data_IF_132331967704
#
_entry.id   IF_132331967704
#
_cell.length_a   1.000
_cell.length_b   1.000
_cell.length_c   1.000
_cell.angle_alpha   90.00
_cell.angle_beta   90.00
_cell.angle_gamma   90.00
#
_symmetry.space_group_name_H-M   'P 1'
#
loop_
_entity.id
_entity.type
_entity.pdbx_description
1 polymer ?
#
# COMPACT_ATOMS: atom_id res chain seq x y z
N UNK A 1 -42.36 28.67 -34.20
CA UNK A 1 -41.52 28.67 -32.83
C UNK A 1 -41.14 27.06 -32.82
N UNK A 2 -39.97 26.47 -32.70
CA UNK A 2 -38.92 25.46 -32.57
C UNK A 2 -39.22 25.03 -30.93
N UNK A 3 -39.49 23.93 -30.47
CA UNK A 3 -39.40 23.52 -29.52
C UNK A 3 -38.30 22.43 -29.32
N UNK A 4 -37.11 23.38 -28.68
CA UNK A 4 -36.09 22.30 -28.23
C UNK A 4 -36.52 21.34 -27.19
N UNK A 5 -36.68 20.16 -27.79
CA UNK A 5 -36.44 18.56 -26.63
C UNK A 5 -35.16 18.94 -25.87
N UNK A 6 -35.24 19.46 -24.98
CA UNK A 6 -34.16 18.98 -23.95
C UNK A 6 -34.13 17.83 -22.88
N UNK A 7 -33.40 16.96 -23.63
CA UNK A 7 -33.54 15.42 -23.35
C UNK A 7 -32.64 15.89 -21.83
N UNK A 8 -33.25 15.12 -20.96
CA UNK A 8 -32.69 15.67 -19.50
C UNK A 8 -31.59 14.24 -19.48
N UNK A 9 -30.00 14.35 -19.31
CA UNK A 9 -29.71 13.13 -18.99
C UNK A 9 -29.39 12.72 -17.81
N UNK A 10 -30.50 11.69 -17.44
CA UNK A 10 -30.67 11.00 -16.03
C UNK A 10 -29.31 10.30 -15.52
N UNK A 11 -29.27 11.73 -14.57
CA UNK A 11 -27.95 11.34 -13.90
C UNK A 11 -27.82 10.21 -13.23
N UNK A 12 -26.53 8.72 -13.88
CA UNK A 12 -26.31 7.63 -12.87
C UNK A 12 -26.47 7.62 -10.96
N UNK A 13 -27.15 7.22 -10.65
CA UNK A 13 -26.87 6.96 -8.88
C UNK A 13 -25.02 6.91 -8.91
N UNK A 14 -24.49 7.74 -8.00
CA UNK A 14 -22.94 7.97 -7.47
C UNK A 14 -22.65 6.83 -6.83
N UNK A 15 -21.90 6.05 -7.37
CA UNK A 15 -21.74 4.40 -7.20
C UNK A 15 -21.21 4.47 -5.35
N UNK A 16 -21.92 3.42 -4.82
CA UNK A 16 -21.53 4.07 -2.88
C UNK A 16 -20.31 2.59 -2.78
N UNK A 17 -19.41 2.65 -2.19
CA UNK A 17 -18.51 1.42 -1.54
C UNK A 17 -18.94 0.87 -0.54
N UNK A 18 -19.37 -0.01 -0.54
CA UNK A 18 -20.18 -1.02 0.85
C UNK A 18 -19.19 -1.85 1.55
N UNK A 19 -19.07 -1.93 2.66
CA UNK A 19 -18.76 -3.00 3.87
C UNK A 19 -18.58 -4.25 2.96
N UNK A 20 -19.97 -5.06 2.57
CA UNK A 20 -19.47 -6.21 2.32
C UNK A 20 -18.26 -6.08 0.64
N UNK A 21 -18.21 -4.67 -0.11
CA UNK A 21 -17.25 -4.96 -1.39
C UNK A 21 -15.82 -4.80 -0.30
N UNK A 22 -15.94 -3.47 0.69
CA UNK A 22 -15.10 -4.02 1.33
C UNK A 22 -14.19 -5.22 1.92
N UNK A 23 -15.07 -5.94 2.50
CA UNK A 23 -14.61 -7.35 3.19
C UNK A 23 -14.10 -7.83 1.36
N UNK A 24 -14.72 -8.07 1.02
CA UNK A 24 -14.13 -8.58 -0.36
C UNK A 24 -12.62 -7.90 -1.02
N UNK A 25 -12.50 -6.82 -0.85
CA UNK A 25 -11.63 -6.59 -1.62
C UNK A 25 -10.12 -6.17 -0.39
N UNK A 26 -10.21 -6.42 0.95
CA UNK A 26 -9.40 -6.22 1.59
C UNK A 26 -8.30 -7.85 1.80
N UNK A 27 -8.82 -8.87 0.90
CA UNK A 27 -8.60 -10.35 0.96
C UNK A 27 -7.33 -10.30 0.11
N UNK A 28 -7.13 -9.42 -1.14
CA UNK A 28 -5.97 -9.43 -1.77
C UNK A 28 -5.14 -8.78 -1.40
N UNK A 29 -4.93 -7.47 -0.81
CA UNK A 29 -3.55 -6.91 -0.30
C UNK A 29 -3.04 -7.61 0.81
N UNK A 30 -4.44 -8.18 2.17
CA UNK A 30 -3.97 -8.72 3.01
C UNK A 30 -3.19 -10.29 2.81
N UNK A 31 -3.40 -10.79 1.95
CA UNK A 31 -2.74 -11.94 1.30
C UNK A 31 -1.33 -11.69 0.44
N UNK A 32 -1.16 -10.82 -0.59
CA UNK A 32 -0.21 -10.59 -1.29
C UNK A 32 1.05 -9.81 -0.58
N UNK A 33 0.57 -8.98 0.60
CA UNK A 33 1.72 -8.17 1.11
C UNK A 33 2.96 -9.07 1.66
N UNK A 34 2.12 -10.33 2.26
CA UNK A 34 3.78 -11.37 2.93
C UNK A 34 4.05 -12.39 2.44
N UNK A 35 3.63 -12.58 0.95
CA UNK A 35 3.72 -13.25 -0.12
C UNK A 35 4.81 -12.93 -0.75
N UNK A 36 6.12 -12.81 -0.44
CA UNK A 36 7.28 -13.11 -0.44
C UNK A 36 7.63 -13.41 -2.15
N UNK A 37 7.22 -14.83 -3.05
CA UNK A 37 7.62 -15.30 -3.81
C UNK A 37 5.92 -15.04 -5.06
N UNK A 38 6.39 -14.96 -6.00
CA UNK A 38 7.03 -14.81 -6.89
C UNK A 38 7.27 -13.20 -6.65
N UNK A 39 8.44 -13.16 -6.75
CA UNK A 39 9.30 -11.87 -6.49
C UNK A 39 10.04 -10.82 -7.98
N UNK A 40 9.90 -9.81 -8.06
CA UNK A 40 10.51 -8.94 -9.24
C UNK A 40 11.62 -7.67 -8.92
N UNK A 41 13.01 -8.71 -8.56
CA UNK A 41 13.91 -7.70 -7.97
C UNK A 41 13.81 -6.45 -8.79
N UNK A 42 14.39 -5.22 -8.52
CA UNK A 42 14.10 -3.68 -9.11
C UNK A 42 15.88 -3.31 -8.83
N UNK A 43 16.96 -3.90 -7.96
CA UNK A 43 17.63 -3.30 -7.30
C UNK A 43 19.41 -4.12 -8.31
N UNK A 44 19.84 -3.21 -8.30
CA UNK A 44 21.30 -2.95 -8.80
C UNK A 44 22.27 -3.86 -7.73
N UNK A 45 22.97 -5.06 -8.48
CA UNK A 45 23.53 -5.41 -7.55
C UNK A 45 25.01 -4.75 -7.77
N UNK A 46 25.93 -4.33 -6.73
CA UNK A 46 26.99 -4.10 -6.79
C UNK A 46 28.59 -5.52 -6.52
N UNK A 47 27.97 -6.58 -5.58
CA UNK A 47 28.27 -7.82 -5.32
C UNK A 47 27.66 -9.01 -5.17
N UNK A 48 28.30 -10.12 -5.30
CA UNK A 48 27.66 -11.10 -4.55
C UNK A 48 27.09 -11.11 -3.48
N UNK A 49 27.72 -10.52 -2.55
CA UNK A 49 27.35 -10.19 -1.25
C UNK A 49 25.58 -9.42 -1.10
N UNK A 50 25.19 -8.84 -2.50
CA UNK A 50 23.71 -8.08 -2.24
C UNK A 50 22.53 -9.03 -2.87
N UNK A 51 23.03 -10.47 -3.28
CA UNK A 51 21.92 -11.31 -3.76
C UNK A 51 21.38 -11.94 -2.24
N UNK A 52 20.81 -11.31 -1.53
CA UNK A 52 19.15 -11.70 -0.19
C UNK A 52 18.01 -11.79 -0.89
N UNK A 53 17.42 -12.38 0.20
CA UNK A 53 15.78 -12.53 0.31
C UNK A 53 15.74 -11.34 0.42
N UNK A 54 14.39 -10.83 -0.98
CA UNK A 54 13.16 -9.47 -0.57
C UNK A 54 13.21 -9.07 0.95
N UNK A 55 12.49 -10.27 1.45
CA UNK A 55 12.45 -9.34 3.20
C UNK A 55 13.44 -8.68 4.29
N UNK A 56 14.92 -9.44 3.53
CA UNK A 56 15.99 -9.01 4.12
C UNK A 56 16.15 -7.57 3.76
N UNK A 57 16.09 -7.27 3.02
CA UNK A 57 16.33 -5.63 2.15
C UNK A 57 14.97 -4.73 2.14
N UNK A 58 13.93 -5.18 2.31
CA UNK A 58 12.12 -4.99 2.00
C UNK A 58 11.57 -5.50 3.03
N UNK A 59 11.50 -5.17 4.33
CA UNK A 59 11.27 -5.79 5.33
C UNK A 59 9.36 -5.68 5.41
N UNK A 60 9.17 -4.35 5.15
CA UNK A 60 8.34 -3.73 5.04
C UNK A 60 7.25 -4.34 3.77
N UNK A 61 7.67 -4.21 2.21
CA UNK A 61 7.72 -3.96 0.87
C UNK A 61 7.81 -5.14 0.50
N UNK A 62 8.04 -6.46 0.88
CA UNK A 62 8.57 -7.49 0.11
C UNK A 62 7.51 -8.46 -0.54
N UNK A 63 6.39 -8.03 -0.54
CA UNK A 63 5.49 -8.99 -0.68
C UNK A 63 4.29 -8.39 -2.48
N UNK A 64 3.41 -8.87 -2.33
CA UNK A 64 2.84 -8.70 -3.77
C UNK A 64 3.92 -8.72 -4.80
N UNK A 65 4.73 -9.14 -5.48
CA UNK A 65 5.31 -9.38 -6.55
C UNK A 65 6.71 -8.38 -6.52
N UNK A 66 6.42 -7.45 -6.31
CA UNK A 66 7.28 -5.96 -5.75
C UNK A 66 7.08 -4.86 -5.26
N UNK A 67 8.11 -4.24 -4.84
CA UNK A 67 8.09 -3.06 -4.22
C UNK A 67 7.17 -2.72 -4.23
N UNK A 68 6.43 -1.84 -5.22
CA UNK A 68 5.35 -0.72 -5.50
C UNK A 68 3.92 -1.56 -5.17
N UNK A 69 4.11 -2.57 -5.77
CA UNK A 69 3.20 -3.11 -5.32
C UNK A 69 2.99 -3.60 -3.99
N UNK A 70 3.73 -3.70 -3.23
CA UNK A 70 3.58 -4.06 -1.59
C UNK A 70 2.78 -2.61 -1.09
N UNK A 71 4.03 -1.45 -1.71
CA UNK A 71 3.48 -0.27 -0.99
C UNK A 71 1.65 -0.40 -1.27
N UNK A 72 1.32 -0.21 -2.63
CA UNK A 72 -0.26 -0.19 -2.87
C UNK A 72 -0.74 -1.05 -2.15
N UNK A 73 -0.57 -2.16 -1.92
CA UNK A 73 -1.47 -3.22 -1.22
C UNK A 73 -1.55 -2.85 0.78
N UNK A 74 -0.46 -1.86 1.17
CA UNK A 74 -0.55 -0.94 2.27
C UNK A 74 -1.44 0.34 2.39
N UNK A 75 -1.43 0.86 1.42
CA UNK A 75 -2.09 1.83 1.63
C UNK A 75 -3.30 1.38 1.10
N UNK A 76 -4.10 0.46 0.28
CA UNK A 76 -5.33 -0.33 0.37
C UNK A 76 -5.26 -0.66 1.82
N UNK A 77 -5.15 -1.23 2.46
CA UNK A 77 -4.97 -1.91 3.61
C UNK A 77 -5.69 -0.51 4.58
N UNK A 78 -4.61 0.29 4.99
CA UNK A 78 -5.15 1.58 5.68
C UNK A 78 -6.15 2.37 5.34
N UNK A 79 -6.60 2.86 3.92
CA UNK A 79 -7.74 2.99 3.21
C UNK A 79 -8.73 2.45 3.76
N UNK A 80 -8.84 1.02 3.50
CA UNK A 80 -10.25 0.19 3.97
C UNK A 80 -10.36 0.14 5.47
N UNK A 81 -9.47 0.47 5.71
CA UNK A 81 -9.52 0.05 7.80
C UNK A 81 -9.80 1.56 8.09
N UNK A 82 -9.87 2.72 7.31
CA UNK A 82 -9.65 4.05 8.11
C UNK A 82 -11.50 4.20 7.40
N UNK A 83 -12.00 3.71 6.55
CA UNK A 83 -13.25 3.49 5.93
C UNK A 83 -14.50 2.63 6.95
N UNK A 84 -13.87 1.90 7.02
CA UNK A 84 -14.54 0.42 7.22
C UNK A 84 -13.79 0.02 8.50
N UNK A 85 -13.73 0.10 9.55
CA UNK A 85 -13.26 0.12 11.47
C UNK A 85 -13.54 -1.08 11.08
N UNK A 86 -14.83 -1.91 10.69
CA UNK A 86 -15.96 -2.79 11.53
C UNK A 86 -15.59 -3.68 10.36
N UNK A 87 -14.51 -3.67 9.52
CA UNK A 87 -14.36 -5.02 8.74
C UNK A 87 -14.16 -6.37 9.22
N UNK A 88 -13.98 -7.76 8.44
CA UNK A 88 -14.01 -8.59 9.22
C UNK A 88 -12.60 -9.12 9.51
N UNK A 89 -12.11 -8.38 9.02
CA UNK A 89 -10.43 -8.58 8.47
C UNK A 89 -9.67 -7.32 9.45
N UNK A 90 -10.10 -6.68 10.29
CA UNK A 90 -9.79 -5.25 10.50
C UNK A 90 -8.68 -5.48 11.66
N UNK A 91 -8.75 -5.97 12.49
CA UNK A 91 -7.78 -7.07 13.21
C UNK A 91 -6.44 -7.43 13.23
N UNK A 92 -7.13 -8.10 12.38
CA UNK A 92 -5.60 -8.67 11.30
C UNK A 92 -5.21 -7.73 10.66
N UNK A 93 -5.31 -7.37 9.94
CA UNK A 93 -5.25 -5.78 9.41
C UNK A 93 -4.09 -5.19 10.51
N UNK A 94 -4.80 -4.57 11.41
CA UNK A 94 -4.55 -3.96 12.57
C UNK A 94 -2.87 -4.25 12.80
N UNK A 95 -2.97 -5.32 13.62
CA UNK A 95 -1.98 -6.54 13.69
C UNK A 95 -0.88 -6.88 13.26
N UNK A 96 -1.67 -6.71 11.54
CA UNK A 96 -0.02 -6.74 10.38
C UNK A 96 0.34 -5.41 10.34
N UNK A 97 0.14 -4.52 10.22
CA UNK A 97 0.30 -2.95 10.61
C UNK A 97 1.52 -2.78 11.66
N UNK A 98 0.92 -2.88 12.76
CA UNK A 98 1.67 -2.81 13.72
C UNK A 98 3.54 -4.12 13.44
N UNK A 99 3.58 -5.22 13.32
CA UNK A 99 4.03 -6.05 12.84
C UNK A 99 5.09 -5.43 12.05
N UNK A 100 4.54 -4.82 10.63
CA UNK A 100 5.49 -5.19 9.65
C UNK A 100 6.14 -2.95 9.93
N UNK A 101 5.55 -2.51 10.03
CA UNK A 101 5.52 -1.25 9.90
C UNK A 101 6.68 -0.61 11.45
N UNK A 102 7.41 -1.04 11.50
CA UNK A 102 8.76 -1.11 12.97
C UNK A 102 9.43 0.43 12.54
N UNK A 103 9.62 0.95 13.36
CA UNK A 103 11.14 2.26 13.79
C UNK A 103 12.40 1.26 13.07
N UNK A 104 12.88 -0.01 13.57
CA UNK A 104 13.83 -1.17 12.66
C UNK A 104 13.31 -1.54 11.00
N UNK A 105 12.28 -2.03 10.84
CA UNK A 105 11.84 -2.07 9.04
C UNK A 105 11.81 -1.03 8.90
N UNK A 106 11.54 0.13 8.73
CA UNK A 106 11.99 1.70 8.07
C UNK A 106 13.00 1.99 8.05
N UNK A 107 13.86 1.78 9.04
CA UNK A 107 15.35 2.31 8.86
C UNK A 107 16.09 1.29 8.12
N UNK A 108 15.61 -0.12 7.54
CA UNK A 108 16.23 -1.24 6.74
C UNK A 108 15.59 -0.65 5.42
N UNK A 109 14.48 -0.20 5.43
CA UNK A 109 13.98 0.06 3.66
C UNK A 109 14.70 1.37 3.76
N UNK A 110 14.92 1.96 4.40
CA UNK A 110 15.76 3.45 4.29
C UNK A 110 17.02 3.63 3.84
N UNK A 111 17.61 2.72 4.62
CA UNK A 111 19.05 2.23 4.17
C UNK A 111 19.12 1.66 2.77
N UNK A 112 18.30 1.12 2.59
CA UNK A 112 18.73 0.56 1.03
C UNK A 112 18.41 1.55 -0.03
N UNK A 113 17.38 2.65 0.32
CA UNK A 113 17.37 4.02 -0.58
C UNK A 113 18.51 4.54 -0.70
N UNK A 114 19.14 4.73 0.76
CA UNK A 114 20.23 5.74 0.77
C UNK A 114 21.64 5.26 -0.32
N UNK A 115 21.88 3.98 -0.39
CA UNK A 115 22.43 3.49 -1.09
C UNK A 115 22.59 4.68 -2.77
N UNK A 116 24.15 4.90 -3.18
CA UNK A 116 23.78 5.90 -4.25
C UNK A 116 23.53 4.72 -5.72
N UNK A 117 23.65 3.48 -5.36
CA UNK A 117 23.52 2.61 -6.99
C UNK A 117 21.96 2.26 -6.81
N UNK A 118 21.26 2.60 -5.73
CA UNK A 118 19.49 2.58 -5.62
C UNK A 118 18.94 3.68 -5.78
N UNK A 119 19.83 4.93 -6.01
CA UNK A 119 18.90 6.15 -6.63
C UNK A 119 17.81 5.69 -7.51
N UNK A 120 17.94 4.71 -8.82
CA UNK A 120 16.87 4.71 -10.02
C UNK A 120 16.07 3.56 -9.65
N UNK A 121 16.03 3.01 -8.23
CA UNK A 121 15.82 1.93 -8.15
C UNK A 121 13.77 2.02 -8.55
N UNK A 122 13.45 2.99 -7.83
CA UNK A 122 11.87 3.02 -8.24
C UNK A 122 11.85 4.34 -9.15
N UNK A 123 10.43 4.21 -10.00
CA UNK A 123 9.72 5.50 -10.56
C UNK A 123 9.42 6.51 -9.76
N UNK A 124 8.97 7.62 -10.21
CA UNK A 124 8.24 8.66 -9.72
C UNK A 124 7.04 7.74 -8.93
N UNK A 125 6.24 7.33 -10.26
CA UNK A 125 5.15 6.49 -9.74
C UNK A 125 5.31 5.74 -8.48
N UNK A 126 5.89 4.76 -8.33
CA UNK A 126 6.35 4.05 -6.85
C UNK A 126 6.24 5.08 -5.63
N UNK A 127 7.00 6.39 -5.84
CA UNK A 127 7.22 6.90 -4.72
C UNK A 127 6.11 7.88 -4.50
N UNK A 128 5.42 7.97 -5.45
CA UNK A 128 4.10 8.99 -5.11
C UNK A 128 2.75 7.96 -4.69
N UNK A 129 3.01 6.92 -4.32
CA UNK A 129 2.33 5.53 -3.71
C UNK A 129 2.21 5.96 -2.42
N UNK A 130 3.98 5.54 -1.91
CA UNK A 130 4.53 5.67 -1.04
C UNK A 130 3.93 6.86 0.13
N UNK A 131 4.59 7.94 -0.86
CA UNK A 131 3.69 9.55 -0.06
C UNK A 131 1.87 9.56 0.07
N UNK A 132 1.50 8.66 -0.88
CA UNK A 132 -0.42 8.68 -0.62
C UNK A 132 -0.30 7.77 0.81
N UNK A 133 0.25 6.48 0.52
CA UNK A 133 0.30 5.81 2.06
C UNK A 133 0.60 6.50 3.72
N UNK A 134 1.47 7.31 3.36
CA UNK A 134 1.80 8.24 4.30
C UNK A 134 0.78 9.17 5.02
N UNK A 135 0.15 10.13 3.91
CA UNK A 135 -0.62 10.59 3.60
C UNK A 135 -1.93 10.15 4.27
N UNK A 136 -2.02 8.84 4.00
CA UNK A 136 -3.13 8.39 4.71
C UNK A 136 -3.38 8.13 6.39
N UNK A 137 -1.89 7.83 6.39
CA UNK A 137 -1.87 7.55 8.02
C UNK A 137 -1.78 8.92 8.98
N UNK A 138 -0.92 9.69 7.83
CA UNK A 138 -1.17 11.32 8.67
C UNK A 138 -2.45 11.85 8.91
N UNK A 139 -3.37 11.50 7.88
CA UNK A 139 -4.97 12.00 8.25
C UNK A 139 -5.45 11.40 8.70
N UNK A 140 -5.17 10.50 9.31
CA UNK A 140 -6.16 9.17 10.21
C UNK A 140 -6.06 9.44 11.90
N UNK A 141 -7.22 10.00 12.08
CA UNK A 141 -7.30 9.91 13.60
C UNK A 141 -7.32 8.80 14.33
N UNK A 142 -6.32 7.88 14.68
CA UNK A 142 -6.47 6.71 15.21
C UNK A 142 -5.08 6.91 16.12
N UNK A 143 -4.68 6.33 17.47
CA UNK A 143 -3.49 5.96 18.17
C UNK A 143 -2.38 5.01 17.28
N UNK A 144 -2.83 4.25 16.99
CA UNK A 144 -2.28 2.98 15.66
C UNK A 144 -1.78 4.42 14.66
N UNK A 145 -2.25 5.07 14.20
CA UNK A 145 -1.38 5.65 12.72
C UNK A 145 -0.92 6.70 13.24
N UNK A 146 -0.96 7.04 14.49
CA UNK A 146 0.35 7.68 15.11
C UNK A 146 1.56 7.57 15.39
N UNK A 147 1.37 6.05 15.63
CA UNK A 147 2.50 5.12 15.63
C UNK A 147 3.12 4.53 14.68
N UNK A 148 2.53 4.78 13.66
CA UNK A 148 3.64 4.69 12.36
C UNK A 148 3.46 5.43 11.36
N UNK A 149 3.31 6.31 11.36
CA UNK A 149 4.17 7.86 10.61
C UNK A 149 5.09 7.72 11.24
#
# INVERSE_FOLDING_TARGET
>A
TSKKNETSIQAFPEPTFTLAEANKLIELPLHCVGTEYPYKPGETLESKADLVEPIAVHPIFYGCFDWHSAVHGYWSMVTLLKQFPEMEKAEEVRKLLKEKITAENVATELAFFEKPINKSFERTYGWAWLLKLSEELHNWDDPMAKDLE
#
